data_IF_516480476264
#
_entry.id   IF_516480476264
#
_cell.length_a   1.000
_cell.length_b   1.000
_cell.length_c   1.000
_cell.angle_alpha   90.00
_cell.angle_beta   90.00
_cell.angle_gamma   90.00
#
_symmetry.space_group_name_H-M   'P 1'
#
loop_
_entity.id
_entity.type
_entity.pdbx_description
1 polymer ?
#
# COMPACT_ATOMS: atom_id res chain seq x y z
N UNK A 1 -6.27 11.76 -6.00
CA UNK A 1 -7.05 11.17 -7.03
C UNK A 1 -8.16 10.38 -6.14
N UNK A 2 -9.25 9.62 -6.39
CA UNK A 2 -9.52 8.57 -5.68
C UNK A 2 -9.39 7.55 -5.14
N UNK A 3 -8.27 6.95 -6.04
CA UNK A 3 -7.47 5.59 -5.54
C UNK A 3 -5.92 6.00 -5.89
N UNK A 4 -5.37 5.99 -4.33
CA UNK A 4 -4.06 6.52 -4.02
C UNK A 4 -3.47 5.25 -4.48
N UNK A 5 -3.59 3.97 -4.22
CA UNK A 5 -2.65 3.56 -4.89
C UNK A 5 -2.02 3.45 -6.58
N UNK A 6 -2.91 4.38 -7.41
CA UNK A 6 -1.93 4.55 -8.44
C UNK A 6 -1.10 5.05 -8.62
N UNK A 7 -0.56 5.60 -7.43
CA UNK A 7 0.21 6.41 -7.74
C UNK A 7 1.91 5.62 -7.11
N UNK A 8 1.74 4.80 -6.98
CA UNK A 8 2.77 3.64 -7.24
C UNK A 8 2.99 3.30 -8.45
N UNK A 9 2.36 3.33 -9.25
CA UNK A 9 2.58 3.63 -10.84
C UNK A 9 3.51 4.68 -11.29
N UNK A 10 3.85 5.80 -10.67
CA UNK A 10 5.05 6.56 -11.17
C UNK A 10 6.19 6.07 -10.37
N UNK A 11 6.39 5.33 -9.76
CA UNK A 11 7.51 5.28 -8.94
C UNK A 11 7.82 3.70 -9.28
N UNK A 12 7.37 2.88 -10.09
CA UNK A 12 7.99 1.66 -10.66
C UNK A 12 9.16 1.88 -11.51
N UNK A 13 9.48 3.07 -12.08
CA UNK A 13 10.36 3.31 -13.20
C UNK A 13 11.85 2.89 -11.88
N UNK A 14 11.72 3.35 -10.32
CA UNK A 14 12.73 3.01 -9.50
C UNK A 14 12.95 1.64 -8.86
N UNK A 15 11.95 0.63 -9.14
CA UNK A 15 11.92 -0.64 -8.93
C UNK A 15 12.39 -1.26 -9.88
N UNK A 16 13.02 -3.06 -9.56
CA UNK A 16 13.31 -3.78 -10.52
C UNK A 16 12.52 -5.00 -10.31
N UNK A 17 12.15 -5.85 -11.11
CA UNK A 17 11.36 -6.72 -11.09
C UNK A 17 11.71 -7.98 -10.39
N UNK A 18 13.26 -7.77 -9.37
CA UNK A 18 13.53 -8.73 -8.24
C UNK A 18 12.81 -8.00 -6.85
N UNK A 19 12.14 -6.92 -6.96
CA UNK A 19 11.73 -6.23 -5.34
C UNK A 19 13.33 -5.46 -5.00
N UNK A 20 14.28 -5.54 -5.82
CA UNK A 20 15.31 -4.38 -5.46
C UNK A 20 14.67 -3.16 -5.85
N UNK A 21 15.19 -2.01 -5.40
CA UNK A 21 15.48 -1.03 -5.76
C UNK A 21 17.05 -0.49 -7.12
N UNK A 22 16.52 0.13 -7.99
CA UNK A 22 17.39 1.03 -9.01
C UNK A 22 18.36 1.84 -8.28
N UNK A 23 19.52 1.84 -8.17
CA UNK A 23 20.68 2.77 -7.34
C UNK A 23 20.67 2.54 -5.85
N UNK A 24 20.35 3.34 -4.91
CA UNK A 24 20.26 3.25 -3.12
C UNK A 24 19.01 3.52 -3.23
N UNK A 25 17.71 3.30 -4.36
CA UNK A 25 16.62 3.59 -3.66
C UNK A 25 16.07 2.76 -2.80
N UNK A 26 15.03 2.67 -2.06
CA UNK A 26 14.40 1.26 -0.97
C UNK A 26 12.68 1.04 -1.58
N UNK A 27 12.80 0.49 -2.09
CA UNK A 27 11.07 0.15 -2.52
C UNK A 27 9.82 0.39 -2.18
N UNK A 28 10.12 -0.11 -1.03
CA UNK A 28 9.05 -0.25 -0.46
C UNK A 28 8.99 1.56 0.31
N UNK A 29 9.86 1.88 0.92
CA UNK A 29 9.87 3.42 1.08
C UNK A 29 9.51 4.42 0.00
N UNK A 30 9.51 4.30 -1.33
CA UNK A 30 9.31 4.60 -2.45
C UNK A 30 7.89 4.80 -2.78
N UNK A 31 6.97 3.62 -2.88
CA UNK A 31 6.04 3.20 -2.96
C UNK A 31 5.16 3.94 -1.41
N UNK A 32 5.76 3.53 -0.69
CA UNK A 32 5.20 3.97 0.76
C UNK A 32 5.00 5.64 0.65
N UNK A 33 5.73 6.27 0.10
CA UNK A 33 6.33 8.19 0.27
C UNK A 33 4.72 8.31 -1.30
N UNK A 34 4.99 7.55 -2.46
CA UNK A 34 3.91 7.84 -2.78
C UNK A 34 2.13 7.45 -3.05
N UNK A 35 1.95 7.01 -1.66
CA UNK A 35 0.82 6.84 -0.76
C UNK A 35 0.32 7.96 0.66
N UNK A 36 1.76 8.91 0.90
CA UNK A 36 1.81 9.66 2.06
C UNK A 36 1.01 10.72 1.65
N UNK A 37 0.87 11.32 0.86
CA UNK A 37 0.14 12.56 0.66
C UNK A 37 -1.44 12.36 0.69
N UNK A 38 -2.06 11.17 0.54
CA UNK A 38 -3.44 10.91 0.58
C UNK A 38 -3.85 10.38 1.90
N UNK A 39 -2.93 9.80 2.97
CA UNK A 39 -3.11 9.14 4.10
C UNK A 39 -3.80 10.13 5.12
N UNK A 40 -4.04 11.10 4.74
CA UNK A 40 -4.82 12.21 5.97
C UNK A 40 -6.18 12.08 5.53
N UNK A 41 -6.26 11.92 3.94
CA UNK A 41 -8.03 11.70 3.45
C UNK A 41 -8.42 10.55 4.36
N UNK A 42 -8.05 8.99 4.17
CA UNK A 42 -8.35 8.11 4.74
C UNK A 42 -8.98 8.13 6.57
N UNK A 43 -8.16 9.07 7.17
CA UNK A 43 -8.17 9.37 8.65
C UNK A 43 -9.10 10.55 9.00
N UNK A 44 -9.42 11.05 7.81
CA UNK A 44 -11.01 11.59 7.84
C UNK A 44 -12.09 11.68 8.28
N UNK A 45 -12.70 10.39 8.17
CA UNK A 45 -13.53 9.56 9.19
C UNK A 45 -13.72 9.56 10.30
N UNK A 46 -12.41 9.34 11.17
CA UNK A 46 -11.96 9.41 12.14
C UNK A 46 -11.42 10.53 13.21
N UNK A 47 -10.68 11.24 12.52
CA UNK A 47 -9.85 12.51 12.89
C UNK A 47 -10.53 13.93 12.53
N UNK A 48 -11.42 14.64 13.23
CA UNK A 48 -11.35 16.10 12.48
C UNK A 48 -10.80 17.07 12.04
N UNK A 49 -10.65 17.45 11.01
CA UNK A 49 -9.54 18.36 10.14
C UNK A 49 -8.59 17.75 9.50
N UNK A 50 -8.51 16.09 9.13
CA UNK A 50 -7.31 15.68 8.59
C UNK A 50 -7.41 15.67 7.06
N UNK A 51 -9.13 15.87 6.68
CA UNK A 51 -9.17 16.62 5.30
C UNK A 51 -8.70 17.96 4.95
N UNK A 52 -8.94 18.68 5.91
CA UNK A 52 -8.49 19.54 5.59
C UNK A 52 -6.24 20.26 5.88
N UNK A 53 -5.47 18.95 6.51
CA UNK A 53 -4.46 19.30 6.40
C UNK A 53 -4.01 18.39 5.36
N UNK A 54 -4.62 17.89 4.32
CA UNK A 54 -4.41 17.12 3.01
C UNK A 54 -3.61 18.55 2.30
N UNK A 55 -3.95 20.00 2.94
CA UNK A 55 -3.09 21.33 1.98
C UNK A 55 -2.12 20.97 2.46
N UNK A 56 -1.09 20.53 3.67
CA UNK A 56 0.07 20.46 3.88
C UNK A 56 0.81 19.46 3.50
N UNK A 57 0.28 18.33 3.47
CA UNK A 57 0.71 16.96 3.25
C UNK A 57 0.88 16.99 1.39
N UNK A 58 -0.19 18.12 0.87
CA UNK A 58 0.06 18.37 -0.58
C UNK A 58 1.07 19.24 -0.66
N UNK A 59 1.61 19.91 -0.27
CA UNK A 59 2.37 21.44 0.12
C UNK A 59 4.08 20.78 -0.15
N UNK A 60 4.85 21.22 -1.24
CA UNK A 60 6.32 21.07 -0.19
C UNK A 60 6.76 21.10 0.49
N UNK A 61 6.64 21.69 1.50
CA UNK A 61 6.71 21.45 3.07
C UNK A 61 6.39 20.60 3.73
N UNK A 62 4.87 19.45 3.40
CA UNK A 62 4.45 18.29 3.68
C UNK A 62 5.40 16.81 3.12
N UNK A 63 5.92 17.72 1.29
CA UNK A 63 6.33 16.55 0.95
C UNK A 63 7.87 16.12 1.54
N UNK A 64 8.69 17.02 2.43
CA UNK A 64 9.89 16.78 2.61
C UNK A 64 9.63 16.79 4.12
N UNK A 65 8.61 16.92 4.77
CA UNK A 65 8.44 16.57 6.61
C UNK A 65 7.79 15.37 6.19
N UNK A 66 6.15 15.84 6.67
CA UNK A 66 5.58 14.77 7.59
C UNK A 66 5.06 13.55 6.47
N UNK A 67 5.07 13.85 5.04
CA UNK A 67 4.81 12.89 4.06
C UNK A 67 6.18 11.27 4.57
N UNK A 68 7.34 12.38 4.35
CA UNK A 68 8.40 11.31 5.12
C UNK A 68 8.28 10.81 6.01
N UNK A 69 7.54 11.10 7.27
CA UNK A 69 7.49 10.21 8.44
C UNK A 69 6.27 9.24 8.31
N UNK A 70 5.18 9.16 7.45
CA UNK A 70 4.05 8.97 7.12
C UNK A 70 4.40 7.66 6.28
N UNK A 71 5.11 7.64 5.49
CA UNK A 71 6.34 7.30 4.66
C UNK A 71 6.71 5.92 5.52
N UNK A 72 7.54 6.55 6.66
CA UNK A 72 7.80 5.51 7.31
C UNK A 72 7.51 4.64 8.25
N UNK A 73 6.35 5.22 8.86
CA UNK A 73 5.59 4.50 9.73
C UNK A 73 4.56 3.64 8.82
N UNK A 74 4.54 3.74 7.38
CA UNK A 74 3.41 3.10 6.59
C UNK A 74 4.40 1.51 6.25
N UNK A 75 5.84 1.78 5.81
CA UNK A 75 6.26 0.72 5.77
C UNK A 75 6.86 -0.13 7.06
N UNK A 76 7.10 0.46 8.46
CA UNK A 76 6.64 -0.08 9.66
C UNK A 76 5.27 -1.00 9.94
N UNK A 77 4.18 -0.67 9.33
CA UNK A 77 3.04 -1.14 9.29
C UNK A 77 3.24 -2.36 8.32
N UNK A 78 3.57 -2.38 7.21
CA UNK A 78 3.99 -3.32 5.81
C UNK A 78 4.81 -4.57 6.39
N UNK A 79 5.55 -4.32 7.53
CA UNK A 79 6.39 -5.23 8.02
C UNK A 79 6.10 -6.03 8.85
N UNK A 80 4.61 -5.20 9.50
CA UNK A 80 3.91 -6.24 10.32
C UNK A 80 2.74 -7.10 9.68
N UNK A 81 2.22 -6.59 8.66
CA UNK A 81 1.32 -7.39 7.91
C UNK A 81 1.77 -7.86 6.74
N UNK A 82 3.02 -7.78 6.23
CA UNK A 82 3.12 -8.72 4.99
C UNK A 82 2.75 -10.39 4.94
N UNK A 83 3.60 -10.54 6.07
CA UNK A 83 3.68 -12.73 6.70
C UNK A 83 2.16 -13.06 6.42
N UNK A 84 1.15 -11.84 7.77
CA UNK A 84 0.03 -12.53 7.40
C UNK A 84 -0.73 -12.34 6.05
N UNK A 85 -0.92 -11.13 5.56
CA UNK A 85 -1.26 -11.25 3.86
C UNK A 85 -1.02 -12.08 3.23
N UNK A 86 0.02 -12.61 2.98
CA UNK A 86 0.64 -13.98 2.00
C UNK A 86 -0.03 -15.53 2.72
N UNK A 87 -0.22 -15.59 4.09
CA UNK A 87 -0.78 -16.32 4.83
C UNK A 87 -2.26 -16.48 4.35
N UNK A 88 -3.33 -15.47 3.22
CA UNK A 88 -4.56 -15.79 3.36
C UNK A 88 -4.46 -16.01 1.91
N UNK A 89 -3.36 -16.23 0.83
CA UNK A 89 -3.32 -17.11 -0.08
C UNK A 89 -3.51 -18.72 -0.22
N UNK A 90 -3.91 -19.42 -0.96
CA UNK A 90 -3.94 -20.70 -1.37
C UNK A 90 -2.21 -21.24 -0.88
N UNK A 91 -1.97 -22.37 -0.11
CA UNK A 91 -0.65 -22.65 0.20
C UNK A 91 0.13 -22.65 -0.73
N UNK A 92 -0.19 -23.21 -2.00
CA UNK A 92 0.61 -23.36 -3.15
C UNK A 92 0.69 -22.06 -4.19
N UNK A 93 0.33 -21.08 -3.26
CA UNK A 93 0.61 -19.96 -4.24
C UNK A 93 1.26 -19.19 -3.06
N UNK A 94 1.93 -19.39 -2.12
CA UNK A 94 2.39 -18.69 -1.11
C UNK A 94 3.57 -18.11 -1.48
N UNK A 95 4.62 -19.17 -1.75
CA UNK A 95 6.18 -19.10 -2.42
C UNK A 95 6.81 -17.76 -3.01
N UNK A 96 6.04 -17.83 -3.88
CA UNK A 96 6.70 -16.61 -4.75
C UNK A 96 6.09 -15.28 -4.17
N UNK A 97 5.22 -14.74 -3.72
CA UNK A 97 4.99 -13.73 -2.86
C UNK A 97 5.98 -13.70 -1.24
N UNK A 98 5.80 -14.66 -0.94
CA UNK A 98 6.67 -14.82 0.25
C UNK A 98 8.47 -14.73 -0.05
N UNK A 99 8.55 -14.84 -0.94
CA UNK A 99 10.01 -14.44 -1.48
C UNK A 99 10.12 -13.07 -2.09
N UNK A 100 9.58 -12.74 -2.96
CA UNK A 100 9.38 -11.41 -2.98
C UNK A 100 8.95 -10.40 -1.99
N UNK A 101 8.18 -10.47 -1.71
CA UNK A 101 8.06 -9.92 -0.04
C UNK A 101 8.85 -10.02 1.04
N UNK A 102 9.84 -10.92 1.12
CA UNK A 102 10.84 -11.21 1.85
C UNK A 102 10.44 -11.53 2.89
N UNK A 103 9.45 -12.09 3.26
CA UNK A 103 8.72 -12.77 4.45
C UNK A 103 9.76 -13.40 5.07
N UNK A 104 9.88 -13.29 6.71
CA UNK A 104 10.91 -13.88 7.74
C UNK A 104 12.10 -13.87 7.70
N UNK A 105 12.63 -12.61 6.36
CA UNK A 105 13.87 -11.88 6.47
C UNK A 105 14.20 -11.30 8.11
N UNK A 106 15.03 -11.32 8.58
CA UNK A 106 15.37 -10.67 10.37
C UNK A 106 14.95 -9.31 9.76
N UNK A 107 14.83 -8.30 10.43
CA UNK A 107 14.61 -6.95 10.82
C UNK A 107 15.82 -6.36 10.83
N UNK A 108 16.39 -5.85 10.03
CA UNK A 108 17.71 -5.44 9.93
C UNK A 108 17.92 -3.95 10.81
N UNK A 109 18.41 -3.60 12.03
CA UNK A 109 18.39 -2.43 12.47
C UNK A 109 18.38 -1.24 11.72
N UNK A 110 17.98 -0.19 11.64
CA UNK A 110 18.38 1.18 10.97
C UNK A 110 19.93 1.50 11.22
N UNK A 111 20.65 1.73 9.87
CA UNK A 111 22.20 2.45 9.92
C UNK A 111 21.75 3.48 9.14
N UNK A 112 22.84 4.56 9.69
CA UNK A 112 22.62 6.18 9.69
C UNK A 112 22.82 6.08 8.14
N UNK A 113 23.81 5.35 7.25
CA UNK A 113 23.88 5.21 5.30
C UNK A 113 22.43 5.07 4.98
N UNK A 114 21.67 4.10 5.79
CA UNK A 114 20.99 3.38 5.04
C UNK A 114 18.99 4.84 5.23
N UNK A 115 19.40 5.85 6.62
CA UNK A 115 18.95 6.75 6.45
C UNK A 115 18.17 7.77 6.13
N UNK A 116 19.58 8.31 5.34
CA UNK A 116 19.66 9.25 3.95
C UNK A 116 18.69 8.67 3.32
N UNK A 117 19.24 7.89 2.35
CA UNK A 117 18.37 6.88 1.27
C UNK A 117 16.96 6.26 1.54
N UNK A 118 16.62 6.37 2.84
CA UNK A 118 15.01 6.47 3.39
C UNK A 118 14.02 7.52 3.24
N UNK A 119 14.96 8.36 3.83
CA UNK A 119 14.67 10.10 3.71
C UNK A 119 14.18 10.21 1.94
N UNK A 120 15.17 9.92 0.97
CA UNK A 120 15.08 10.30 -0.47
C UNK A 120 13.87 9.35 -0.99
N UNK A 121 14.10 8.34 -0.77
CA UNK A 121 12.81 7.28 -1.08
C UNK A 121 11.65 8.03 -0.91
N UNK A 122 11.13 8.03 0.49
CA UNK A 122 9.78 8.60 0.69
C UNK A 122 9.44 10.34 0.30
N UNK A 123 10.53 11.01 0.48
CA UNK A 123 10.30 12.36 -0.46
C UNK A 123 10.21 12.15 -2.02
N UNK A 124 10.93 11.60 -2.57
CA UNK A 124 11.04 11.13 -4.30
C UNK A 124 9.16 10.94 -4.26
N UNK A 125 9.08 9.47 -3.39
CA UNK A 125 7.99 9.11 -4.00
C UNK A 125 6.74 9.92 -3.72
N UNK A 126 6.74 11.02 -2.07
CA UNK A 126 5.65 11.97 -2.34
C UNK A 126 5.89 13.23 -3.49
N UNK A 127 7.19 13.26 -3.75
CA UNK A 127 6.89 14.25 -4.97
C UNK A 127 6.38 13.98 -6.63
N UNK A 128 6.45 12.51 -6.65
CA UNK A 128 6.36 12.00 -7.64
C UNK A 128 4.34 11.42 -7.82
N UNK A 129 3.89 11.42 -6.43
CA UNK A 129 2.60 11.93 -6.40
C UNK A 129 1.77 13.28 -6.18
N UNK A 130 2.67 14.45 -5.60
CA UNK A 130 2.31 15.57 -5.55
C UNK A 130 2.05 16.46 -7.02
N UNK A 131 3.05 16.16 -7.91
CA UNK A 131 3.45 16.03 -9.26
C UNK A 131 2.24 15.60 -10.15
N UNK A 132 1.89 14.30 -9.80
CA UNK A 132 0.72 13.87 -11.06
C UNK A 132 -0.51 14.51 -10.48
N UNK A 133 -0.28 14.42 -8.95
CA UNK A 133 -2.04 15.74 -8.37
C UNK A 133 -2.18 17.07 -9.04
N UNK A 134 -0.62 17.41 -9.09
CA UNK A 134 -0.91 18.90 -10.35
C UNK A 134 -1.56 19.39 -11.04
N UNK A 135 -1.07 18.03 -11.92
CA UNK A 135 -1.98 17.77 -13.44
C UNK A 135 -3.22 17.57 -13.48
N UNK A 136 -3.73 16.72 -11.88
CA UNK A 136 -5.15 15.69 -12.64
C UNK A 136 -6.46 16.25 -11.54
N UNK A 137 -6.08 17.45 -11.01
CA UNK A 137 -6.91 18.30 -9.65
C UNK A 137 -7.12 19.72 -10.76
N UNK A 138 -8.72 19.82 -10.28
CA UNK A 138 -9.37 21.60 -10.23
C UNK A 138 -8.60 22.43 -9.73
N UNK A 139 -7.97 23.58 -10.26
CA UNK A 139 -7.22 24.34 -9.67
C UNK A 139 -5.73 24.25 -9.20
N UNK A 140 -5.43 23.54 -9.32
CA UNK A 140 -3.56 23.13 -9.47
C UNK A 140 -2.51 23.29 -11.17
N UNK A 141 -1.83 23.26 -10.61
CA UNK A 141 -0.72 23.55 -11.26
C UNK A 141 -0.78 23.43 -13.16
N UNK A 142 -1.52 22.39 -13.15
CA UNK A 142 -1.68 21.91 -14.63
C UNK A 142 -3.11 22.24 -15.56
N UNK A 143 -3.93 22.29 -14.14
CA UNK A 143 -5.35 22.68 -15.27
C UNK A 143 -4.85 24.74 -14.76
N UNK A 144 -3.99 25.47 -14.73
CA UNK A 144 -3.48 26.62 -14.94
C UNK A 144 -2.53 26.99 -15.80
N UNK A 145 -1.57 25.67 -16.39
CA UNK A 145 -0.92 25.56 -17.27
C UNK A 145 -1.78 25.63 -18.82
N UNK A 146 -2.80 24.63 -18.19
CA UNK A 146 -3.40 24.18 -19.39
C UNK A 146 -5.03 24.65 -19.62
N UNK A 147 -5.33 25.43 -20.13
CA UNK A 147 -6.82 25.74 -19.25
C UNK A 147 -8.18 24.70 -20.19
N UNK A 148 -7.60 24.10 -21.41
CA UNK A 148 -8.08 23.15 -21.87
C UNK A 148 -8.51 22.09 -20.93
N UNK A 149 -8.28 21.34 -19.82
CA UNK A 149 -7.89 20.73 -18.84
C UNK A 149 -9.64 21.25 -18.21
N UNK A 150 -9.68 22.35 -17.70
CA UNK A 150 -10.89 22.78 -17.33
C UNK A 150 -11.95 22.79 -17.94
N UNK A 151 -12.32 22.56 -19.46
CA UNK A 151 -13.40 22.49 -20.35
C UNK A 151 -13.98 20.90 -20.26
N UNK A 152 -15.18 21.61 -20.39
CA UNK A 152 -15.87 20.31 -20.02
C UNK A 152 -16.50 19.70 -21.91
N UNK A 153 -16.48 18.39 -20.83
CA UNK A 153 -16.62 16.78 -22.23
C UNK A 153 -17.17 15.46 -21.81
N UNK A 154 -18.22 15.76 -22.58
CA UNK A 154 -19.37 15.02 -22.18
C UNK A 154 -19.99 15.40 -20.81
N UNK A 155 -20.19 16.05 -20.18
CA UNK A 155 -21.03 16.46 -18.86
C UNK A 155 -20.12 16.90 -17.47
N UNK A 156 -18.36 16.47 -17.97
CA UNK A 156 -17.84 16.55 -16.87
C UNK A 156 -16.31 17.37 -17.38
N UNK A 157 -15.48 17.98 -16.46
CA UNK A 157 -14.44 18.80 -17.07
C UNK A 157 -13.29 17.41 -17.37
N UNK A 158 -12.19 17.55 -18.14
CA UNK A 158 -11.49 17.24 -19.12
C UNK A 158 -10.50 16.38 -17.76
N UNK A 159 -10.06 17.23 -16.63
CA UNK A 159 -8.69 16.48 -15.40
C UNK A 159 -10.10 15.76 -14.73
N UNK A 160 -11.13 15.34 -15.04
CA UNK A 160 -11.70 14.46 -14.64
C UNK A 160 -11.25 13.07 -14.83
N UNK A 161 -11.51 13.06 -16.40
CA UNK A 161 -10.99 12.34 -17.24
C UNK A 161 -9.78 11.76 -17.50
N UNK A 162 -8.54 12.70 -17.03
CA UNK A 162 -7.52 12.23 -16.58
C UNK A 162 -7.16 11.36 -15.30
N UNK A 163 -7.85 12.53 -14.66
CA UNK A 163 -7.70 11.54 -13.52
C UNK A 163 -8.14 10.15 -12.90
N UNK A 164 -9.71 9.86 -13.49
CA UNK A 164 -9.99 8.80 -13.79
C UNK A 164 -9.37 7.45 -14.91
N UNK A 165 -8.63 8.05 -15.89
CA UNK A 165 -8.58 7.10 -16.71
C UNK A 165 -6.85 7.06 -16.66
N UNK A 166 -6.20 7.98 -16.21
CA UNK A 166 -4.80 7.49 -15.34
C UNK A 166 -4.75 6.53 -14.67
N UNK A 167 -5.54 6.73 -13.30
CA UNK A 167 -5.96 6.05 -12.18
C UNK A 167 -5.94 4.19 -12.97
N UNK A 168 -6.78 4.01 -13.79
CA UNK A 168 -7.15 2.70 -14.61
C UNK A 168 -5.85 2.64 -15.51
N UNK A 169 -4.71 3.21 -15.94
CA UNK A 169 -3.67 2.73 -16.43
C UNK A 169 -3.11 2.70 -15.32
N UNK A 170 -2.95 3.11 -14.64
CA UNK A 170 -2.05 3.11 -13.44
C UNK A 170 -2.04 1.67 -12.56
N UNK A 171 -3.11 1.00 -12.40
CA UNK A 171 -3.68 0.27 -12.02
C UNK A 171 -2.94 -1.22 -13.11
N UNK A 172 -3.66 -0.77 -13.84
CA UNK A 172 -3.00 -2.02 -15.16
C UNK A 172 -1.18 -2.16 -15.49
N UNK A 173 -1.01 -1.24 -14.78
CA UNK A 173 0.66 -0.91 -15.30
C UNK A 173 1.38 -1.66 -13.91
N UNK A 174 0.86 -1.43 -12.51
CA UNK A 174 0.97 -1.85 -11.62
C UNK A 174 0.54 -3.35 -11.05
N UNK A 175 -0.61 -4.18 -11.71
CA UNK A 175 -0.77 -5.62 -11.99
C UNK A 175 0.22 -5.95 -12.79
N UNK A 176 0.34 -5.64 -14.29
CA UNK A 176 1.69 -6.33 -15.01
C UNK A 176 2.84 -6.22 -14.76
N UNK A 177 3.24 -4.83 -13.89
CA UNK A 177 4.67 -5.38 -13.18
C UNK A 177 4.47 -6.53 -12.12
N UNK A 178 3.65 -6.42 -11.44
CA UNK A 178 3.51 -7.18 -10.31
C UNK A 178 3.46 -8.47 -10.68
N UNK A 179 2.87 -8.80 -11.68
CA UNK A 179 2.44 -10.11 -12.43
C UNK A 179 3.87 -10.97 -12.81
N UNK A 180 4.53 -9.82 -13.57
CA UNK A 180 6.19 -9.82 -14.42
C UNK A 180 6.98 -10.28 -13.21
N UNK A 181 7.09 -9.28 -12.03
CA UNK A 181 7.77 -9.76 -11.07
C UNK A 181 7.73 -11.10 -10.46
N UNK A 182 6.44 -11.23 -10.02
CA UNK A 182 5.95 -12.82 -9.34
C UNK A 182 6.41 -13.95 -10.61
N UNK A 183 6.22 -13.71 -11.64
CA UNK A 183 6.76 -14.71 -12.87
C UNK A 183 8.34 -14.76 -12.91
N UNK A 184 9.13 -14.01 -12.74
CA UNK A 184 10.44 -14.12 -11.96
C UNK A 184 10.84 -14.00 -11.55
N UNK A 185 10.46 -14.36 -10.17
CA UNK A 185 10.51 -14.91 -8.74
C UNK A 185 10.69 -16.57 -9.08
N UNK A 186 11.95 -17.18 -8.57
CA UNK A 186 11.88 -18.58 -8.70
C UNK A 186 10.44 -19.53 -7.61
N UNK A 187 10.17 -20.48 -8.11
CA UNK A 187 9.56 -21.36 -7.39
C UNK A 187 10.44 -21.60 -5.65
N UNK A 188 9.51 -21.98 -4.62
CA UNK A 188 9.97 -22.16 -3.69
C UNK A 188 8.81 -22.10 -2.54
N UNK A 189 9.63 -22.80 -1.04
CA UNK A 189 8.53 -22.99 0.28
C UNK A 189 8.39 -21.54 0.80
N UNK A 190 7.07 -21.11 1.24
CA UNK A 190 7.10 -20.08 1.63
C UNK A 190 7.57 -19.54 3.10
N UNK A 191 8.59 -19.52 3.34
CA UNK A 191 9.36 -19.58 4.49
C UNK A 191 8.36 -18.15 5.79
N UNK A 192 8.23 -18.54 6.58
CA UNK A 192 7.87 -16.86 7.87
C UNK A 192 6.78 -16.81 7.74
N UNK A 193 5.66 -17.53 6.87
CA UNK A 193 4.74 -17.69 6.70
C UNK A 193 3.60 -18.15 7.49
N UNK A 194 2.94 -17.50 8.55
CA UNK A 194 1.40 -18.15 8.98
C UNK A 194 1.09 -19.77 8.09
N UNK A 195 0.74 -20.46 9.01
CA UNK A 195 -0.07 -21.73 8.31
C UNK A 195 -1.38 -21.32 9.03
N UNK A 196 -2.42 -21.37 7.89
CA UNK A 196 -3.57 -20.65 8.05
C UNK A 196 -4.80 -21.81 7.78
N UNK A 197 -5.75 -22.33 8.35
CA UNK A 197 -7.19 -23.20 7.72
C UNK A 197 -7.76 -22.45 6.93
N UNK A 198 -8.88 -23.26 6.32
CA UNK A 198 -9.84 -22.76 5.73
C UNK A 198 -10.45 -21.37 6.28
N UNK A 199 -10.86 -22.28 7.21
CA UNK A 199 -11.86 -21.13 8.32
C UNK A 199 -11.10 -19.80 9.09
N UNK A 200 -9.83 -20.46 9.31
CA UNK A 200 -8.68 -19.09 9.70
C UNK A 200 -9.08 -18.03 8.49
N UNK A 201 -9.13 -18.42 6.96
CA UNK A 201 -9.45 -17.63 5.80
C UNK A 201 -10.37 -16.84 5.59
N UNK A 202 -11.74 -17.73 6.11
CA UNK A 202 -13.28 -17.66 5.93
C UNK A 202 -12.85 -16.11 7.49
N UNK A 203 -12.66 -16.33 8.36
CA UNK A 203 -12.68 -15.74 9.63
C UNK A 203 -11.99 -14.22 8.90
N UNK A 204 -10.72 -14.43 8.49
CA UNK A 204 -9.60 -13.00 8.10
C UNK A 204 -10.73 -12.14 7.16
N UNK A 205 -11.29 -13.06 5.78
CA UNK A 205 -12.07 -12.44 5.24
C UNK A 205 -13.83 -11.69 5.62
N UNK A 206 -14.23 -12.51 6.36
CA UNK A 206 -15.40 -11.27 7.14
C UNK A 206 -14.62 -10.49 8.34
N UNK A 207 -14.05 -10.45 8.47
CA UNK A 207 -13.36 -9.18 9.31
C UNK A 207 -12.67 -8.44 8.55
N UNK A 208 -12.29 -8.36 7.53
CA UNK A 208 -11.70 -7.43 6.97
C UNK A 208 -12.38 -6.85 5.76
N UNK A 209 -13.58 -7.79 5.19
CA UNK A 209 -14.38 -7.04 4.13
C UNK A 209 -15.58 -6.33 5.28
N UNK A 210 -15.78 -6.96 6.39
CA UNK A 210 -16.72 -6.17 7.35
C UNK A 210 -16.70 -5.13 7.79
N UNK A 211 -15.20 -4.39 8.05
CA UNK A 211 -14.38 -3.37 8.47
C UNK A 211 -14.32 -2.68 7.19
N UNK A 212 -14.00 -3.10 6.09
CA UNK A 212 -14.37 -2.29 4.23
C UNK A 212 -15.56 -1.96 4.50
N UNK A 213 -17.06 -2.60 4.41
CA UNK A 213 -17.48 -2.59 4.74
C UNK A 213 -18.48 -1.35 5.29
N UNK A 214 -18.00 -1.73 6.84
CA UNK A 214 -18.50 -0.52 7.63
C UNK A 214 -17.75 0.81 7.68
N UNK A 215 -16.33 0.63 7.06
CA UNK A 215 -15.49 2.12 6.36
C UNK A 215 -16.46 2.73 5.49
N UNK A 216 -16.97 1.66 4.14
CA UNK A 216 -17.59 3.18 3.32
C UNK A 216 -19.00 3.08 3.94
N UNK A 217 -19.35 2.49 4.34
CA UNK A 217 -21.07 2.45 4.93
C UNK A 217 -21.16 3.76 5.67
N UNK A 218 -20.29 4.35 6.36
CA UNK A 218 -20.02 5.31 7.60
C UNK A 218 -19.75 6.29 6.82
N UNK A 219 -18.93 6.65 5.78
CA UNK A 219 -18.04 7.76 4.96
C UNK A 219 -19.27 7.99 4.34
N UNK A 220 -20.20 6.97 3.57
CA UNK A 220 -21.05 7.24 2.63
C UNK A 220 -22.24 8.00 3.24
N UNK A 221 -22.48 7.31 4.32
CA UNK A 221 -23.90 8.44 5.33
C UNK A 221 -23.57 9.63 6.11
N UNK A 222 -21.88 9.44 6.15
CA UNK A 222 -21.82 10.84 6.68
C UNK A 222 -22.12 12.19 5.50
N UNK A 223 -21.22 11.48 4.06
CA UNK A 223 -21.28 12.58 2.93
C UNK A 223 -22.73 12.71 2.49
N UNK A 224 -23.92 11.64 3.05
CA UNK A 224 -24.97 12.07 2.69
C UNK A 224 -25.71 13.18 3.55
N UNK A 225 -25.82 13.15 4.76
CA UNK A 225 -25.81 14.21 5.71
C UNK A 225 -25.77 15.41 5.29
N UNK A 226 -24.54 14.92 5.57
CA UNK A 226 -23.39 16.67 4.85
C UNK A 226 -24.34 17.55 3.13
N UNK A 227 -24.50 16.28 2.38
CA UNK A 227 -24.60 17.06 1.14
C UNK A 227 -26.16 17.06 0.55
N UNK A 228 -26.98 15.81 1.17
CA UNK A 228 -28.20 15.90 0.87
C UNK A 228 -29.04 15.72 -0.54
N UNK A 229 -29.88 16.33 -1.05
CA UNK A 229 -30.37 16.28 -2.11
C UNK A 229 -29.03 16.82 -3.33
N UNK A 230 -28.24 17.51 -2.91
CA UNK A 230 -27.33 18.29 -3.90
C UNK A 230 -26.41 17.27 -4.20
N UNK A 231 -25.97 16.36 -3.67
CA UNK A 231 -25.05 15.54 -3.85
C UNK A 231 -24.82 15.07 -4.91
N UNK A 232 -24.06 15.01 -6.05
CA UNK A 232 -23.34 14.39 -7.05
C UNK A 232 -22.86 12.96 -7.08
N UNK A 233 -23.74 11.87 -7.86
CA UNK A 233 -23.38 10.65 -7.79
C UNK A 233 -21.93 10.54 -7.91
N UNK A 234 -21.29 10.81 -8.49
CA UNK A 234 -19.35 10.75 -8.82
C UNK A 234 -18.74 11.27 -7.49
N UNK A 235 -19.34 11.97 -6.56
CA UNK A 235 -18.75 12.26 -5.16
C UNK A 235 -18.64 11.42 -4.52
N UNK A 236 -19.64 9.68 -4.59
CA UNK A 236 -19.76 8.67 -4.02
C UNK A 236 -19.10 8.28 -4.39
N UNK A 237 -17.94 8.00 -5.37
CA UNK A 237 -16.48 6.82 -5.90
C UNK A 237 -15.69 7.63 -4.82
N UNK A 238 -14.99 8.90 -4.51
CA UNK A 238 -13.92 9.12 -3.39
C UNK A 238 -14.34 8.72 -2.00
N UNK A 239 -15.76 9.10 -1.83
CA UNK A 239 -16.39 8.75 -0.44
C UNK A 239 -16.32 7.13 -0.09
N UNK A 240 -16.32 6.05 -0.96
CA UNK A 240 -16.53 4.61 -0.85
C UNK A 240 -14.64 4.70 -0.80
N UNK A 241 -13.96 5.30 -1.75
CA UNK A 241 -12.55 4.62 -1.86
C UNK A 241 -11.75 4.73 -1.01
N UNK A 242 -12.13 6.07 0.15
CA UNK A 242 -11.58 6.71 1.36
C UNK A 242 -12.35 5.67 2.49
N UNK A 243 -13.83 5.31 2.86
CA UNK A 243 -14.22 4.80 3.92
C UNK A 243 -13.65 3.49 3.99
N UNK A 244 -13.81 2.52 2.37
CA UNK A 244 -13.47 1.38 2.33
C UNK A 244 -11.67 1.22 2.83
N UNK A 245 -11.23 2.15 1.86
CA UNK A 245 -9.55 1.47 2.43
C UNK A 245 -9.29 2.19 3.83
N UNK A 246 -10.14 2.79 4.62
CA UNK A 246 -9.66 3.07 5.98
C UNK A 246 -10.17 1.73 6.90
N UNK A 247 -10.99 0.90 6.34
CA UNK A 247 -12.21 0.07 6.72
C UNK A 247 -11.04 -1.52 6.31
N UNK A 248 -9.93 -1.23 5.80
CA UNK A 248 -9.00 -2.36 5.11
C UNK A 248 -8.25 -1.86 5.70
N UNK A 249 -7.61 -0.79 6.12
CA UNK A 249 -6.82 -0.39 6.77
C UNK A 249 -6.79 -1.21 8.74
N UNK A 250 -7.83 -0.89 9.12
CA UNK A 250 -8.20 -1.76 10.50
C UNK A 250 -8.39 -2.70 10.44
N UNK A 251 -9.12 -3.21 9.22
CA UNK A 251 -9.48 -4.88 9.08
C UNK A 251 -7.95 -5.97 8.71
N UNK A 252 -7.13 -5.46 8.19
CA UNK A 252 -5.69 -5.76 8.36
C UNK A 252 -4.92 -6.01 9.22
N UNK A 253 -4.86 -4.74 9.68
CA UNK A 253 -4.63 -4.45 11.47
C UNK A 253 -5.05 -5.22 12.36
N UNK A 254 -6.60 -5.43 12.64
CA UNK A 254 -7.16 -6.66 13.55
C UNK A 254 -6.74 -7.83 12.89
N UNK A 255 -6.53 -8.28 11.44
CA UNK A 255 -6.35 -9.79 11.29
C UNK A 255 -4.96 -9.77 11.63
N UNK A 256 -3.89 -9.15 10.90
CA UNK A 256 -2.24 -9.28 11.46
C UNK A 256 -2.08 -9.20 13.30
N UNK A 257 -2.52 -8.85 13.49
CA UNK A 257 -2.33 -9.00 15.23
C UNK A 257 -3.09 -10.10 15.38
N UNK A 258 -4.05 -10.84 15.20
CA UNK A 258 -4.81 -11.94 15.49
C UNK A 258 -3.71 -13.28 14.79
N UNK A 259 -3.53 -12.99 13.82
CA UNK A 259 -2.72 -13.85 12.98
C UNK A 259 -1.38 -14.51 13.98
N UNK A 260 -0.54 -12.58 14.35
CA UNK A 260 0.54 -12.96 15.10
C UNK A 260 0.40 -13.67 16.62
N UNK A 261 -0.78 -13.41 17.40
CA UNK A 261 -0.63 -13.93 18.64
C UNK A 261 -1.45 -15.31 18.37
N UNK A 262 -2.65 -15.45 17.73
CA UNK A 262 -3.21 -17.15 17.72
C UNK A 262 -2.05 -17.85 16.75
N UNK A 263 -1.54 -17.51 16.21
CA UNK A 263 -0.99 -18.83 14.54
C UNK A 263 0.79 -18.30 14.14
N UNK A 264 1.41 -18.32 15.41
CA UNK A 264 2.93 -17.39 14.97
C UNK A 264 3.54 -18.33 14.17
N UNK A 265 4.23 -17.90 12.96
CA UNK A 265 4.63 -18.60 12.19
C UNK A 265 5.82 -18.89 12.90
N UNK A 266 6.06 -20.73 12.13
CA UNK A 266 7.19 -21.79 12.45
C UNK A 266 8.41 -20.99 12.70
N UNK A 267 9.27 -21.32 13.98
CA UNK A 267 10.52 -20.69 14.18
C UNK A 267 11.41 -21.61 13.39
N UNK A 268 12.47 -20.56 12.66
CA UNK A 268 13.11 -21.37 11.41
C UNK A 268 14.27 -22.55 11.95
N UNK A 269 14.59 -23.60 11.51
CA UNK A 269 15.15 -24.66 12.18
C UNK A 269 16.84 -23.60 12.30
N UNK A 270 17.11 -23.74 13.97
CA UNK A 270 18.35 -23.40 14.05
C UNK A 270 19.28 -23.57 12.92
N UNK A 271 20.40 -22.69 12.07
CA UNK A 271 22.00 -23.47 11.70
C UNK A 271 22.29 -24.69 12.41
N UNK A 272 22.48 -24.53 13.77
CA UNK A 272 22.77 -25.56 14.59
C UNK A 272 22.51 -26.99 14.57
N UNK A 273 21.07 -27.10 14.35
CA UNK A 273 20.26 -28.41 14.04
C UNK A 273 20.70 -29.36 12.85
N UNK A 274 21.42 -28.25 11.55
CA UNK A 274 21.52 -29.22 10.71
C UNK A 274 22.87 -29.98 10.99
N UNK A 275 23.48 -29.56 12.38
CA UNK A 275 25.38 -29.97 12.25
C UNK A 275 25.03 -30.99 13.13
N UNK A 276 24.01 -31.77 13.70
CA UNK A 276 23.51 -33.06 14.87
C UNK A 276 23.10 -33.89 14.17
N UNK A 277 23.28 -34.41 13.33
CA UNK A 277 23.17 -35.87 12.26
C UNK A 277 24.64 -36.80 12.66
N UNK A 278 24.13 -37.27 13.68
CA UNK A 278 25.29 -38.27 14.05
C UNK A 278 25.45 -39.29 12.71
N UNK A 279 26.68 -39.03 12.40
CA UNK A 279 27.22 -39.81 11.86
C UNK A 279 27.11 -41.72 12.05
N UNK A 280 26.54 -42.55 11.65
CA UNK A 280 26.29 -43.85 12.00
C UNK A 280 27.83 -44.67 11.94
N UNK A 281 28.35 -45.02 12.54
CA UNK A 281 29.65 -45.29 12.26
C UNK A 281 29.02 -46.73 10.82
N UNK A 282 29.82 -46.83 10.23
CA UNK A 282 29.84 -47.89 8.94
C UNK A 282 30.85 -49.10 9.64
N UNK A 283 30.38 -50.05 10.28
CA UNK A 283 30.99 -51.34 10.63
C UNK A 283 31.41 -52.01 9.33
N UNK A 284 32.99 -51.83 9.04
CA UNK A 284 33.67 -53.12 8.70
C UNK A 284 34.60 -53.85 9.41
#
# INVERSE_FOLDING_TARGET
MPFTLSHAAAVLPGLRGDGTGRGRLVPAVLVAGSFSPDLTYYAAGVLPGAMEFGSFTHAFTGVFTVDVLVAWILVGVWLGVREPLVALLPAAAQGRPARLARCGAPRQRPRPGPALWWYVSAALGALTHVVWDAFTHHDRWGTRLLPVLGQDLAGAPLHWYLQYGSSAVAAVVIVAFTVAALRRTPAGPALGVPVLSAADRWLACGVVGGCVLAGAVQRASRWWAYRGPVAKPWELIPTLCFGGGAGLVLGLGLYSVGVRVWRPAPARPSPAAARTEPSRPTVR
#
